data_IF_563290186936
#
_entry.id   IF_563290186936
#
_cell.length_a   1.000
_cell.length_b   1.000
_cell.length_c   1.000
_cell.angle_alpha   90.00
_cell.angle_beta   90.00
_cell.angle_gamma   90.00
#
_symmetry.space_group_name_H-M   'P 1'
#
loop_
_entity.id
_entity.type
_entity.pdbx_description
1 polymer ?
#
# COMPACT_ATOMS: atom_id res chain seq x y z
N UNK A 1 6.71 4.42 1.64
CA UNK A 1 5.70 4.18 2.60
C UNK A 1 6.02 3.38 3.43
N UNK A 2 5.15 3.88 4.76
CA UNK A 2 5.69 2.59 6.11
C UNK A 2 4.62 2.25 5.88
N UNK A 3 4.52 0.27 6.45
CA UNK A 3 3.64 -0.15 7.06
C UNK A 3 2.75 0.08 7.92
N UNK A 4 3.06 0.76 8.88
CA UNK A 4 2.19 1.83 9.89
C UNK A 4 0.47 3.07 8.70
N UNK A 5 1.62 3.14 7.87
CA UNK A 5 0.71 4.08 6.82
C UNK A 5 -0.91 3.37 7.02
N UNK A 6 -0.82 1.96 6.70
CA UNK A 6 -2.37 1.27 6.75
C UNK A 6 -3.08 1.56 7.59
N UNK A 7 -2.59 1.74 9.07
CA UNK A 7 -3.46 1.87 10.30
C UNK A 7 -4.72 2.84 9.94
N UNK A 8 -4.53 4.12 9.11
CA UNK A 8 -4.67 5.34 8.65
C UNK A 8 -5.18 5.07 7.22
N UNK A 9 -4.93 4.40 6.24
CA UNK A 9 -5.35 4.30 4.93
C UNK A 9 -6.52 3.59 4.87
N UNK A 10 -7.41 4.39 4.31
CA UNK A 10 -8.75 3.96 3.66
C UNK A 10 -8.63 4.21 2.15
N UNK A 11 -9.72 3.26 1.38
CA UNK A 11 -9.72 3.42 -0.19
C UNK A 11 -10.86 4.93 -0.12
N UNK A 12 -9.95 5.95 -1.17
CA UNK A 12 -10.73 6.83 -1.20
C UNK A 12 -12.05 7.19 -1.82
N UNK A 13 -12.27 6.10 -2.67
CA UNK A 13 -13.48 5.65 -3.11
C UNK A 13 -14.50 4.79 -2.93
N UNK A 14 -14.33 4.10 -1.64
CA UNK A 14 -15.30 3.49 -1.17
C UNK A 14 -15.19 3.34 0.78
N UNK A 15 -14.76 4.22 0.89
CA UNK A 15 -13.96 4.43 2.73
C UNK A 15 -13.72 2.69 3.08
N UNK A 16 -13.26 1.52 2.52
CA UNK A 16 -13.07 0.41 2.82
C UNK A 16 -11.78 0.45 3.60
N UNK A 17 -11.90 -0.33 4.75
CA UNK A 17 -10.36 -0.05 5.56
C UNK A 17 -10.62 -1.61 6.09
N UNK A 18 -9.64 -2.53 6.18
CA UNK A 18 -7.84 -1.97 6.20
C UNK A 18 -7.98 -2.37 4.47
N UNK A 19 -6.77 -1.57 3.94
CA UNK A 19 -5.99 -2.13 2.17
C UNK A 19 -5.53 -3.30 2.43
N UNK A 20 -5.38 -4.16 1.40
CA UNK A 20 -4.38 -4.73 0.83
C UNK A 20 -3.17 -4.13 0.55
N UNK A 21 -1.86 -5.02 0.75
CA UNK A 21 -0.71 -4.54 0.45
C UNK A 21 0.27 -5.64 -0.02
N UNK A 22 0.83 -5.67 -1.31
CA UNK A 22 1.66 -5.92 -2.43
C UNK A 22 2.90 -5.29 -2.03
N UNK A 23 4.25 -5.91 -1.86
CA UNK A 23 5.36 -4.96 -1.89
C UNK A 23 6.21 -5.61 -2.62
N UNK A 24 6.94 -4.68 -3.64
CA UNK A 24 7.98 -5.18 -4.76
C UNK A 24 9.21 -4.88 -4.27
N UNK A 25 9.53 -4.09 -3.86
CA UNK A 25 10.43 -3.42 -3.21
C UNK A 25 10.46 -2.72 -1.92
N UNK A 26 11.52 -2.87 -0.95
CA UNK A 26 11.80 -2.05 0.15
C UNK A 26 13.14 -1.70 0.32
N UNK A 27 13.07 -0.32 1.15
CA UNK A 27 14.44 0.09 1.50
C UNK A 27 14.52 -0.47 3.40
N UNK A 28 15.66 -0.71 3.95
CA UNK A 28 15.93 -0.32 5.25
C UNK A 28 16.41 1.74 5.31
N UNK A 29 15.68 2.15 6.21
CA UNK A 29 16.31 3.39 6.77
C UNK A 29 16.59 3.26 8.08
N UNK A 30 18.52 4.42 7.73
CA UNK A 30 18.71 4.05 9.01
C UNK A 30 17.61 5.12 10.23
N UNK A 31 17.32 4.20 11.05
CA UNK A 31 17.02 5.13 12.07
C UNK A 31 17.63 5.63 13.21
N UNK A 32 17.34 7.08 13.37
CA UNK A 32 18.03 6.97 15.16
C UNK A 32 16.79 6.62 16.02
N UNK A 33 17.62 5.82 17.43
CA UNK A 33 16.17 5.29 18.17
C UNK A 33 14.98 6.24 18.49
N UNK A 34 13.93 5.65 17.56
CA UNK A 34 12.94 5.97 17.83
C UNK A 34 11.91 5.88 19.32
N UNK A 35 12.25 6.44 20.09
CA UNK A 35 11.16 6.07 21.38
C UNK A 35 9.80 6.25 20.82
N UNK A 36 9.02 5.27 20.89
CA UNK A 36 7.96 4.92 21.12
C UNK A 36 7.27 4.29 21.81
N UNK A 37 5.85 4.28 22.33
CA UNK A 37 4.95 2.75 22.94
C UNK A 37 4.57 2.41 21.70
N UNK A 38 4.36 0.88 21.90
CA UNK A 38 4.08 -0.04 21.57
C UNK A 38 3.13 -0.72 22.11
N UNK A 39 2.29 -1.03 20.67
CA UNK A 39 2.13 -1.24 19.66
C UNK A 39 1.95 0.01 18.89
N UNK A 40 2.92 0.65 17.90
CA UNK A 40 3.00 1.68 17.45
C UNK A 40 1.69 2.18 16.88
N UNK A 41 0.91 1.00 15.98
CA UNK A 41 -0.25 1.77 15.23
C UNK A 41 -1.82 1.68 16.79
N UNK A 42 -2.85 2.12 15.90
CA UNK A 42 -3.74 1.88 17.13
C UNK A 42 -4.81 1.50 16.67
N UNK A 43 -5.01 1.17 15.37
CA UNK A 43 -6.84 0.08 14.78
C UNK A 43 -5.75 -1.33 14.27
N UNK A 44 -4.78 -1.00 13.07
CA UNK A 44 -4.39 -2.06 12.38
C UNK A 44 -2.96 -2.13 12.31
N UNK A 45 -2.13 -2.90 12.33
CA UNK A 45 -0.67 -3.47 11.95
C UNK A 45 -0.62 -3.25 10.55
N UNK A 46 -0.14 -2.76 9.53
CA UNK A 46 0.20 -3.29 8.10
C UNK A 46 0.84 -4.32 7.81
N UNK A 47 2.35 -4.32 8.96
CA UNK A 47 3.03 -5.54 8.98
C UNK A 47 2.96 -6.81 9.54
N UNK A 48 2.27 -6.88 10.37
CA UNK A 48 1.69 -8.24 10.68
C UNK A 48 -0.30 -8.00 9.95
N UNK A 49 -0.52 -7.10 9.35
CA UNK A 49 -1.54 -7.38 8.76
C UNK A 49 -2.95 -7.87 9.85
N UNK A 50 -2.91 -7.49 10.57
CA UNK A 50 -3.72 -7.85 12.16
C UNK A 50 -4.38 -6.58 12.42
N UNK A 51 -5.72 -6.41 12.92
CA UNK A 51 -5.99 -5.38 13.69
C UNK A 51 -5.32 -5.81 15.31
N UNK A 52 -5.33 -4.53 16.03
CA UNK A 52 -4.03 -4.17 17.01
C UNK A 52 -4.68 -4.78 18.05
N UNK A 53 -6.17 -4.92 18.41
CA UNK A 53 -6.85 -6.10 19.59
C UNK A 53 -6.69 -7.60 19.03
N UNK A 54 -6.04 -7.90 18.13
CA UNK A 54 -5.90 -9.50 18.16
C UNK A 54 -4.37 -9.77 18.07
N UNK A 55 -3.03 -8.84 18.46
CA UNK A 55 -2.02 -8.44 18.08
C UNK A 55 -1.38 -8.82 19.76
N UNK A 56 -0.70 -10.23 20.04
CA UNK A 56 0.40 -9.95 21.64
C UNK A 56 1.25 -9.38 21.71
N UNK A 57 1.12 -8.50 22.49
CA UNK A 57 2.22 -7.35 22.54
C UNK A 57 3.93 -7.40 22.37
N UNK A 58 4.14 -8.61 22.99
CA UNK A 58 5.54 -9.42 22.95
C UNK A 58 5.94 -9.89 21.84
N UNK A 59 4.91 -9.91 20.61
CA UNK A 59 4.85 -10.13 19.41
C UNK A 59 5.84 -9.13 18.33
N UNK A 60 5.19 -7.82 18.82
CA UNK A 60 4.98 -6.99 17.87
C UNK A 60 6.80 -5.89 17.81
N UNK A 61 7.23 -6.56 16.29
CA UNK A 61 8.75 -6.04 16.42
C UNK A 61 8.41 -4.68 15.27
N UNK A 62 7.92 -3.39 16.29
CA UNK A 62 7.69 -2.00 16.15
C UNK A 62 8.97 -1.13 15.23
N UNK A 63 9.98 -1.57 15.82
CA UNK A 63 11.44 -0.99 15.78
C UNK A 63 11.56 -1.40 13.86
N UNK A 64 11.83 -2.88 13.52
CA UNK A 64 12.11 -3.09 12.33
C UNK A 64 11.02 -2.70 11.47
N UNK A 65 9.73 -2.63 11.66
CA UNK A 65 8.81 -2.13 11.11
C UNK A 65 9.18 -0.93 10.47
N UNK A 66 9.29 0.34 11.28
CA UNK A 66 9.15 1.50 11.40
C UNK A 66 10.90 1.99 11.06
N UNK A 67 11.69 1.16 10.68
CA UNK A 67 12.91 1.30 10.07
C UNK A 67 12.49 0.63 8.35
N UNK A 68 11.39 -0.16 7.83
CA UNK A 68 11.22 -0.40 6.61
C UNK A 68 10.10 0.96 5.99
N UNK A 69 10.95 0.84 4.53
CA UNK A 69 10.55 1.97 3.72
C UNK A 69 9.89 1.09 2.89
N UNK A 70 8.78 1.02 2.12
CA UNK A 70 8.11 0.97 1.20
C UNK A 70 8.01 1.22 -0.13
N UNK A 71 9.25 1.23 -1.36
CA UNK A 71 9.54 2.11 -2.34
C UNK A 71 8.19 1.66 -3.53
N UNK A 72 8.16 0.42 -3.78
CA UNK A 72 7.56 0.07 -4.91
C UNK A 72 6.41 -1.33 -4.54
N UNK A 73 5.30 -0.58 -4.53
CA UNK A 73 4.14 -1.65 -4.45
C UNK A 73 2.97 -1.62 -4.76
N UNK A 74 1.48 -2.31 -4.38
CA UNK A 74 0.22 -2.05 -4.77
C UNK A 74 -0.79 -1.71 -3.45
N UNK A 75 -1.32 -1.00 -3.19
CA UNK A 75 -1.86 -1.25 -2.21
C UNK A 75 -3.59 -1.24 -3.07
N UNK A 76 -4.20 -2.75 -2.46
CA UNK A 76 -5.72 -3.17 -2.92
C UNK A 76 -6.91 -2.82 -2.16
N UNK A 77 -8.16 -2.21 -2.49
CA UNK A 77 -9.22 -2.14 -1.77
C UNK A 77 -10.00 -3.58 -2.26
N UNK A 78 -10.14 -4.54 -1.07
CA UNK A 78 -10.75 -5.21 -1.18
C UNK A 78 -12.49 -5.27 -1.53
N UNK A 79 -12.78 -4.13 -0.75
CA UNK A 79 -14.35 -3.74 -1.36
C UNK A 79 -14.77 -3.48 -2.66
N UNK A 80 -13.87 -2.66 -3.27
CA UNK A 80 -14.44 -1.90 -4.56
C UNK A 80 -12.90 -2.51 -5.37
N UNK A 81 -11.78 -3.45 -5.08
CA UNK A 81 -11.12 -3.79 -6.05
C UNK A 81 -10.52 -2.97 -6.92
N UNK A 82 -10.49 -1.46 -6.43
CA UNK A 82 -9.73 -0.52 -6.93
C UNK A 82 -7.56 -1.18 -6.35
N UNK A 83 -6.62 -0.51 -7.19
CA UNK A 83 -5.27 -0.93 -6.84
C UNK A 83 -4.97 0.51 -7.04
N UNK A 84 -3.96 0.89 -6.25
CA UNK A 84 -2.68 1.95 -6.21
C UNK A 84 -1.97 1.61 -6.15
N UNK A 85 -0.81 2.15 -7.19
CA UNK A 85 0.76 2.35 -7.33
C UNK A 85 1.20 2.39 -5.57
N UNK A 86 2.27 2.55 -5.17
CA UNK A 86 2.78 2.74 -4.75
C UNK A 86 4.66 3.06 -5.19
N UNK A 87 4.82 4.04 -6.00
CA UNK A 87 5.74 4.80 -6.49
C UNK A 87 6.69 5.71 -5.75
N UNK A 88 8.21 5.07 -5.52
CA UNK A 88 8.95 6.05 -5.07
C UNK A 88 8.73 5.91 -3.50
N UNK A 89 8.02 5.43 -2.80
CA UNK A 89 7.82 5.25 -1.55
C UNK A 89 6.02 6.26 -1.84
N UNK A 90 5.44 6.68 -2.68
CA UNK A 90 4.65 7.94 -2.53
C UNK A 90 3.28 6.92 -3.26
N UNK A 91 2.16 6.77 -2.28
CA UNK A 91 1.01 5.83 -2.43
C UNK A 91 0.21 6.80 -3.37
N UNK A 92 0.10 6.68 -4.61
CA UNK A 92 -0.81 7.33 -5.58
C UNK A 92 -2.43 7.28 -5.32
N UNK A 93 -3.21 7.42 -4.72
CA UNK A 93 -4.53 7.05 -4.38
C UNK A 93 -5.37 8.34 -5.48
N UNK A 94 -5.16 8.29 -6.15
CA UNK A 94 -6.30 9.81 -7.25
C UNK A 94 -7.30 8.79 -7.70
N UNK A 95 -8.73 9.61 -8.01
CA UNK A 95 -9.60 9.51 -8.53
C UNK A 95 -9.87 8.96 -9.63
N UNK A 96 -10.84 7.81 -10.28
CA UNK A 96 -10.43 7.62 -11.32
C UNK A 96 -10.49 8.54 -12.27
N UNK A 97 -11.46 9.77 -12.10
CA UNK A 97 -10.86 10.68 -13.59
C UNK A 97 -9.81 10.94 -13.79
N UNK A 98 -9.05 11.69 -12.52
CA UNK A 98 -7.66 11.77 -12.77
C UNK A 98 -6.48 10.83 -13.02
N UNK A 99 -6.85 9.46 -12.51
CA UNK A 99 -5.97 8.11 -13.20
C UNK A 99 -6.04 8.10 -14.71
N UNK A 100 -7.91 8.41 -15.03
CA UNK A 100 -7.48 8.27 -16.72
C UNK A 100 -7.77 9.34 -17.54
N UNK A 101 -7.42 10.86 -16.85
CA UNK A 101 -7.82 11.94 -18.13
C UNK A 101 -6.78 13.25 -18.33
N UNK A 102 -5.73 12.58 -16.58
CA UNK A 102 -4.71 13.34 -16.83
C UNK A 102 -2.62 12.33 -16.88
N UNK A 103 -1.94 13.29 -16.47
CA UNK A 103 -0.74 12.91 -16.98
C UNK A 103 -0.60 11.43 -15.77
N UNK A 104 -1.26 11.21 -14.87
CA UNK A 104 -1.22 10.46 -13.83
C UNK A 104 -1.24 8.93 -14.64
N UNK A 105 -2.30 8.89 -15.54
CA UNK A 105 -2.08 7.67 -16.66
C UNK A 105 -0.80 7.28 -17.09
N UNK A 106 0.33 8.07 -17.42
CA UNK A 106 1.12 7.56 -17.83
C UNK A 106 1.94 7.20 -17.14
N UNK A 107 1.82 7.80 -15.54
CA UNK A 107 3.06 7.78 -14.67
C UNK A 107 2.66 6.17 -14.08
N UNK A 108 1.37 5.80 -14.24
CA UNK A 108 0.97 4.79 -13.77
C UNK A 108 0.84 3.59 -15.28
N UNK A 109 1.27 4.21 -15.94
CA UNK A 109 1.11 2.49 -17.05
C UNK A 109 2.64 2.32 -16.98
N UNK A 110 3.34 3.26 -17.05
CA UNK A 110 4.92 3.44 -16.38
C UNK A 110 5.16 2.21 -15.20
N UNK A 111 4.80 2.26 -14.58
CA UNK A 111 4.43 1.45 -13.28
C UNK A 111 4.64 -0.01 -13.86
N UNK A 112 2.83 0.15 -14.18
CA UNK A 112 2.93 -1.30 -14.80
C UNK A 112 3.68 -2.05 -15.64
N UNK A 113 4.11 -1.30 -16.95
CA UNK A 113 5.17 -1.97 -17.55
C UNK A 113 6.70 -2.35 -16.95
N UNK A 114 7.01 -2.05 -15.85
CA UNK A 114 8.19 -2.39 -15.09
C UNK A 114 7.82 -3.05 -14.20
N UNK A 115 6.31 -3.69 -13.50
CA UNK A 115 6.18 -4.59 -12.49
C UNK A 115 5.30 -5.82 -13.29
N UNK A 116 4.65 -5.42 -14.86
CA UNK A 116 4.50 -6.29 -14.80
C UNK A 116 4.04 -7.83 -14.14
N UNK A 117 5.25 -8.53 -13.90
CA UNK A 117 4.96 -9.85 -13.73
C UNK A 117 5.23 -10.20 -12.28
N UNK A 118 5.47 -9.11 -11.85
CA UNK A 118 5.02 -9.22 -10.22
C UNK A 118 3.75 -8.71 -9.80
N UNK A 119 2.72 -7.90 -10.59
CA UNK A 119 1.32 -7.68 -10.35
C UNK A 119 0.65 -8.86 -9.76
N UNK A 120 0.23 -9.10 -8.75
CA UNK A 120 -0.90 -10.13 -8.75
C UNK A 120 -2.14 -10.77 -9.44
N UNK A 121 -2.13 -11.67 -9.81
CA UNK A 121 -3.21 -12.29 -11.02
C UNK A 121 -4.82 -11.63 -10.41
N UNK A 122 -5.09 -11.32 -9.55
CA UNK A 122 -6.54 -11.04 -8.74
C UNK A 122 -6.42 -9.59 -8.84
N UNK A 123 -5.18 -8.68 -8.84
CA UNK A 123 -5.32 -7.66 -9.40
C UNK A 123 -5.69 -7.10 -10.74
N UNK A 124 -5.18 -8.12 -11.87
CA UNK A 124 -4.92 -8.27 -13.10
C UNK A 124 -6.49 -8.52 -13.25
N UNK A 125 -7.36 -9.16 -12.87
CA UNK A 125 -8.49 -9.87 -13.36
C UNK A 125 -9.85 -9.11 -12.66
N UNK A 126 -9.52 -8.71 -11.50
CA UNK A 126 -10.60 -7.71 -10.99
C UNK A 126 -10.59 -6.66 -10.92
N UNK A 127 -9.31 -5.99 -12.14
CA UNK A 127 -9.41 -4.48 -11.37
C UNK A 127 -10.74 -3.78 -12.48
N UNK A 128 -11.21 -2.95 -11.64
CA UNK A 128 -12.21 -1.47 -12.44
C UNK A 128 -11.89 -0.87 -13.48
N UNK A 129 -10.57 -0.30 -13.81
CA UNK A 129 -10.15 0.31 -14.36
C UNK A 129 -9.13 -0.79 -15.36
N UNK A 130 -9.20 -1.85 -15.63
CA UNK A 130 -8.40 -2.96 -16.27
C UNK A 130 -7.00 -2.28 -16.51
N UNK A 131 -6.24 -2.25 -15.57
CA UNK A 131 -4.78 -1.55 -15.75
C UNK A 131 -4.46 -0.79 -16.90
N UNK A 132 -5.38 0.03 -16.77
CA UNK A 132 -6.10 1.60 -16.83
C UNK A 132 -5.84 1.08 -18.89
N UNK A 133 -6.84 0.52 -19.08
CA UNK A 133 -7.16 -0.27 -20.17
C UNK A 133 -6.30 -0.32 -21.24
N UNK A 134 -5.63 -0.94 -21.16
CA UNK A 134 -4.79 -1.22 -22.29
C UNK A 134 -3.68 -0.89 -23.08
N UNK A 135 -3.20 0.46 -22.57
CA UNK A 135 -2.85 1.99 -22.53
C UNK A 135 -3.31 2.78 -23.38
#
# INVERSE_FOLDING_TARGET
MRYATLDILACPMCNHFPLKLYVFKERTLVNDNVITEKPFCSIFCGFHYKYTSNINRDSIDCDSCLSRDIVWGIVVCEGCRRWYPIIEGIALMYPDDIRLYTRVKIIEYLFIRRYRDRIPKEVVSNDPLKLLRDV
#
